data_IF_483751457316
#
_entry.id   IF_483751457316
#
_cell.length_a   1.000
_cell.length_b   1.000
_cell.length_c   1.000
_cell.angle_alpha   90.00
_cell.angle_beta   90.00
_cell.angle_gamma   90.00
#
_symmetry.space_group_name_H-M   'P 1'
#
loop_
_entity.id
_entity.type
_entity.pdbx_description
1 polymer ?
#
# COMPACT_ATOMS: atom_id res chain seq x y z
N UNK A 1 -23.31 -28.22 -1.41
CA UNK A 1 -22.71 -28.93 0.42
C UNK A 1 -23.31 -27.54 1.25
N UNK A 2 -23.89 -27.36 2.18
CA UNK A 2 -24.11 -26.67 3.08
C UNK A 2 -22.42 -26.22 4.07
N UNK A 3 -22.31 -25.03 4.20
CA UNK A 3 -21.31 -25.04 5.50
C UNK A 3 -20.99 -25.60 6.11
N UNK A 4 -21.92 -26.27 7.19
CA UNK A 4 -22.11 -27.09 8.54
C UNK A 4 -21.73 -28.58 7.60
N UNK A 5 -22.63 -29.32 6.52
CA UNK A 5 -22.09 -30.21 6.28
C UNK A 5 -20.74 -30.64 5.87
N UNK A 6 -20.01 -29.58 5.10
CA UNK A 6 -18.60 -29.30 4.96
C UNK A 6 -17.49 -29.49 6.00
N UNK A 7 -18.18 -28.80 6.69
CA UNK A 7 -17.20 -28.80 8.32
C UNK A 7 -17.40 -30.50 8.60
N UNK A 8 -18.26 -30.93 9.06
CA UNK A 8 -18.31 -32.19 9.33
C UNK A 8 -18.12 -33.24 8.43
N UNK A 9 -17.97 -33.39 7.25
CA UNK A 9 -17.02 -33.62 6.54
C UNK A 9 -15.85 -34.09 6.46
N UNK A 10 -15.11 -32.67 6.29
CA UNK A 10 -13.58 -32.24 6.73
C UNK A 10 -13.36 -33.09 8.42
N UNK A 11 -14.32 -32.84 9.19
CA UNK A 11 -13.84 -33.55 10.28
C UNK A 11 -13.77 -35.18 9.98
N UNK A 12 -14.81 -35.86 9.86
CA UNK A 12 -14.64 -36.76 9.32
C UNK A 12 -13.27 -37.83 8.92
N UNK A 13 -13.49 -36.81 7.89
CA UNK A 13 -12.06 -37.33 6.91
C UNK A 13 -10.59 -36.80 7.88
N UNK A 14 -10.27 -35.92 8.82
CA UNK A 14 -9.37 -35.81 9.43
C UNK A 14 -8.95 -36.86 10.35
N UNK A 15 -10.34 -37.52 10.83
CA UNK A 15 -9.84 -38.75 12.06
C UNK A 15 -9.73 -39.65 11.30
N UNK A 16 -10.46 -40.24 9.93
CA UNK A 16 -10.10 -41.40 8.94
C UNK A 16 -8.64 -41.74 8.66
N UNK A 17 -8.18 -40.43 8.52
CA UNK A 17 -6.62 -39.81 7.80
C UNK A 17 -5.45 -39.55 8.29
N UNK A 18 -5.91 -38.90 9.34
CA UNK A 18 -4.72 -38.36 10.35
C UNK A 18 -3.61 -37.01 9.50
N UNK A 19 -4.46 -36.36 8.82
CA UNK A 19 -4.12 -35.45 8.07
C UNK A 19 -4.75 -33.88 8.81
N UNK A 20 -3.91 -33.18 8.50
CA UNK A 20 -4.33 -32.12 8.88
C UNK A 20 -6.01 -31.40 8.41
N UNK A 21 -6.42 -30.29 9.12
CA UNK A 21 -8.03 -30.20 8.82
C UNK A 21 -8.31 -29.22 7.17
N UNK A 22 -7.23 -28.63 7.12
CA UNK A 22 -6.40 -28.27 5.23
C UNK A 22 -6.93 -28.76 4.55
N UNK A 23 -6.12 -29.95 4.54
CA UNK A 23 -6.12 -31.28 3.76
C UNK A 23 -7.41 -32.01 3.45
N UNK A 24 -7.79 -32.06 4.66
CA UNK A 24 -9.20 -32.99 5.11
C UNK A 24 -10.33 -31.90 4.24
N UNK A 25 -10.15 -30.66 4.64
CA UNK A 25 -10.95 -29.94 4.15
C UNK A 25 -11.01 -29.93 2.23
N UNK A 26 -10.22 -29.62 2.01
CA UNK A 26 -9.31 -30.04 0.43
C UNK A 26 -9.73 -31.33 -0.28
N UNK A 27 -9.93 -32.52 0.48
CA UNK A 27 -9.97 -33.42 0.33
C UNK A 27 -11.72 -33.86 0.11
N UNK A 28 -12.49 -33.21 1.06
CA UNK A 28 -14.04 -33.43 0.60
C UNK A 28 -14.45 -32.11 0.45
N UNK A 29 -13.83 -31.64 -0.14
CA UNK A 29 -14.52 -30.68 -1.15
C UNK A 29 -15.00 -31.10 -2.94
N UNK A 30 -16.10 -31.02 -3.05
CA UNK A 30 -15.89 -31.90 -5.03
C UNK A 30 -15.47 -30.70 -5.53
N UNK A 31 -14.27 -30.79 -6.75
CA UNK A 31 -13.89 -30.16 -7.46
C UNK A 31 -15.07 -29.47 -8.38
N UNK A 32 -15.16 -28.37 -8.31
CA UNK A 32 -16.37 -27.68 -9.38
C UNK A 32 -17.57 -27.20 -8.38
N UNK A 33 -17.61 -27.37 -7.11
CA UNK A 33 -19.15 -26.92 -6.18
C UNK A 33 -18.90 -25.59 -5.59
N UNK A 34 -18.25 -24.70 -6.02
CA UNK A 34 -17.52 -23.14 -5.73
C UNK A 34 -18.32 -22.67 -7.68
N UNK A 35 -19.17 -21.80 -7.67
CA UNK A 35 -19.38 -21.48 -8.80
C UNK A 35 -20.16 -22.01 -10.02
N UNK A 36 -21.22 -22.21 -10.27
CA UNK A 36 -22.08 -21.98 -11.27
C UNK A 36 -22.66 -21.25 -11.73
N UNK A 37 -22.32 -19.58 -11.31
CA UNK A 37 -23.05 -18.13 -11.18
C UNK A 37 -22.38 -17.29 -11.02
N UNK A 38 -20.42 -17.59 -11.17
CA UNK A 38 -19.81 -16.37 -10.83
C UNK A 38 -19.16 -15.79 -12.14
N UNK A 39 -20.04 -14.47 -12.45
CA UNK A 39 -19.81 -13.99 -13.77
C UNK A 39 -18.17 -13.57 -14.11
N UNK A 40 -16.76 -13.78 -13.23
CA UNK A 40 -15.95 -13.68 -13.45
C UNK A 40 -14.88 -14.88 -13.94
N UNK A 41 -15.62 -15.92 -14.29
CA UNK A 41 -14.83 -17.06 -15.06
C UNK A 41 -13.65 -16.95 -15.71
N UNK A 42 -12.65 -16.28 -15.49
CA UNK A 42 -11.31 -16.48 -16.48
C UNK A 42 -10.14 -14.80 -15.87
N UNK A 43 -10.90 -13.96 -14.89
CA UNK A 43 -10.37 -13.22 -14.80
C UNK A 43 -9.47 -14.27 -13.27
N UNK A 44 -8.13 -13.67 -13.80
CA UNK A 44 -7.56 -13.91 -12.36
C UNK A 44 -7.68 -13.16 -10.69
N UNK A 45 -7.14 -13.45 -9.39
CA UNK A 45 -7.36 -13.26 -8.84
C UNK A 45 -6.78 -12.06 -8.23
N UNK A 46 -6.96 -10.94 -7.67
CA UNK A 46 -6.80 -9.31 -7.36
C UNK A 46 -4.98 -9.75 -7.52
N UNK A 47 -4.44 -10.79 -6.60
CA UNK A 47 -3.72 -10.90 -5.99
C UNK A 47 -2.32 -11.04 -7.52
N UNK A 48 -3.14 -12.35 -8.81
CA UNK A 48 -2.92 -12.72 -9.66
C UNK A 48 -2.66 -11.61 -10.67
N UNK A 49 -3.29 -11.20 -10.91
CA UNK A 49 -3.64 -9.44 -11.80
C UNK A 49 -2.40 -8.36 -11.30
N UNK A 50 -1.75 -8.17 -10.18
CA UNK A 50 -0.88 -7.53 -9.70
C UNK A 50 0.30 -8.28 -10.07
N UNK A 51 0.63 -9.60 -9.90
CA UNK A 51 1.95 -10.23 -10.41
C UNK A 51 2.21 -10.32 -11.55
N UNK A 52 1.10 -10.32 -12.66
CA UNK A 52 1.03 -10.22 -14.02
C UNK A 52 0.91 -8.94 -14.83
N UNK A 53 0.69 -7.90 -13.84
CA UNK A 53 0.68 -6.58 -14.36
C UNK A 53 2.45 -6.22 -14.19
N UNK A 54 2.62 -6.85 -13.10
CA UNK A 54 4.47 -6.48 -12.86
C UNK A 54 5.51 -7.64 -13.57
N UNK A 55 4.58 -8.49 -14.28
CA UNK A 55 5.48 -9.66 -14.83
C UNK A 55 5.89 -10.43 -14.34
N UNK A 56 5.76 -11.23 -12.78
CA UNK A 56 5.91 -12.01 -12.09
C UNK A 56 5.84 -12.94 -12.15
N UNK A 57 6.00 -13.91 -12.55
CA UNK A 57 5.25 -15.44 -12.92
C UNK A 57 5.01 -16.19 -11.75
N UNK A 58 6.36 -16.20 -10.99
CA UNK A 58 5.94 -16.81 -10.02
C UNK A 58 6.94 -15.97 -8.84
N UNK A 59 6.61 -15.10 -7.79
CA UNK A 59 7.25 -14.85 -6.76
C UNK A 59 8.57 -15.46 -5.83
N UNK A 60 7.93 -17.09 -6.09
CA UNK A 60 9.32 -17.99 -5.11
C UNK A 60 10.95 -17.95 -5.75
N UNK A 61 10.52 -17.50 -7.45
CA UNK A 61 11.91 -18.02 -8.21
C UNK A 61 11.59 -16.44 -8.46
N UNK A 62 10.94 -15.68 -8.33
CA UNK A 62 11.19 -14.19 -8.80
C UNK A 62 12.99 -13.58 -9.11
N UNK A 63 13.45 -12.53 -10.00
CA UNK A 63 14.78 -11.93 -9.75
C UNK A 63 14.35 -10.75 -9.86
N UNK A 64 13.94 -9.55 -9.09
CA UNK A 64 14.48 -8.15 -9.74
C UNK A 64 14.99 -7.66 -11.00
N UNK A 65 16.09 -8.33 -11.18
CA UNK A 65 17.54 -7.92 -11.98
C UNK A 65 16.69 -7.24 -13.48
N UNK A 66 15.93 -7.89 -13.86
CA UNK A 66 15.54 -7.78 -15.22
C UNK A 66 14.53 -6.68 -15.17
N UNK A 67 13.71 -6.39 -14.24
CA UNK A 67 12.90 -4.34 -14.15
C UNK A 67 13.96 -4.29 -13.32
N UNK A 68 15.26 -4.41 -12.68
CA UNK A 68 15.91 -2.79 -12.26
C UNK A 68 16.83 -2.31 -13.18
N UNK A 69 17.09 -3.19 -13.83
CA UNK A 69 18.00 -2.69 -15.09
C UNK A 69 17.25 -2.23 -16.33
N UNK A 70 15.85 -2.32 -16.21
CA UNK A 70 14.62 -1.81 -17.57
C UNK A 70 14.69 0.01 -16.70
N UNK A 71 14.54 -0.18 -15.42
CA UNK A 71 13.91 1.21 -14.90
C UNK A 71 14.92 1.86 -14.11
N UNK A 72 16.10 1.39 -13.78
CA UNK A 72 17.20 2.30 -13.64
C UNK A 72 17.27 3.70 -13.87
N UNK A 73 16.93 4.12 -14.90
CA UNK A 73 17.09 5.69 -15.69
C UNK A 73 16.03 6.17 -15.68
N UNK A 74 14.91 5.30 -14.73
CA UNK A 74 13.29 5.94 -15.52
C UNK A 74 13.54 7.20 -14.89
N UNK A 75 12.81 8.46 -15.37
CA UNK A 75 12.71 9.85 -14.42
C UNK A 75 11.89 9.75 -13.44
N UNK A 76 10.52 9.04 -13.53
CA UNK A 76 9.38 8.84 -13.12
C UNK A 76 9.09 7.33 -12.40
N UNK A 77 8.58 7.38 -11.10
CA UNK A 77 8.25 6.10 -10.41
C UNK A 77 7.04 5.51 -11.13
N UNK A 78 6.38 4.51 -11.50
CA UNK A 78 5.11 3.90 -12.05
C UNK A 78 4.65 2.72 -11.65
N UNK A 79 3.65 2.53 -11.43
CA UNK A 79 3.54 1.18 -10.55
C UNK A 79 1.63 0.67 -10.86
N UNK A 80 1.41 -0.74 -11.11
CA UNK A 80 -0.09 -0.84 -11.77
C UNK A 80 -0.71 -0.62 -9.98
N UNK A 81 -2.22 -0.06 -9.96
CA UNK A 81 -2.40 -0.47 -8.65
C UNK A 81 -4.00 -0.79 -8.70
N UNK A 82 -4.48 -0.45 -9.23
CA UNK A 82 -5.98 -0.59 -9.81
C UNK A 82 -6.12 -1.06 -11.01
N UNK A 83 -7.71 -2.67 -11.15
CA UNK A 83 -8.63 -2.44 -12.19
C UNK A 83 -9.63 -2.24 -11.99
N UNK A 84 -10.70 -1.82 -13.33
CA UNK A 84 -11.95 -1.66 -13.14
C UNK A 84 -12.64 -2.93 -12.66
N UNK A 85 -13.84 -2.47 -12.28
CA UNK A 85 -14.51 -3.70 -11.73
C UNK A 85 -15.17 -4.81 -12.76
N UNK A 86 -15.68 -3.74 -13.86
CA UNK A 86 -16.74 -4.79 -14.25
C UNK A 86 -15.46 -4.67 -15.82
N UNK A 87 -14.52 -4.53 -15.89
CA UNK A 87 -13.49 -4.85 -17.08
C UNK A 87 -12.08 -4.57 -16.80
N UNK A 88 -11.60 -6.08 -16.22
CA UNK A 88 -10.13 -6.05 -14.89
C UNK A 88 -9.19 -6.29 -16.05
N UNK A 89 -9.14 -5.80 -17.38
CA UNK A 89 -8.36 -6.54 -18.26
C UNK A 89 -6.97 -5.41 -18.39
N UNK A 90 -7.35 -4.53 -17.79
CA UNK A 90 -6.13 -3.04 -18.06
C UNK A 90 -5.95 -2.59 -16.76
N UNK A 91 -4.55 -2.74 -16.16
CA UNK A 91 -3.92 -2.07 -14.86
C UNK A 91 -3.94 -0.75 -14.73
N UNK A 92 -5.44 0.16 -14.04
CA UNK A 92 -4.87 1.54 -14.00
C UNK A 92 -3.05 2.08 -13.39
N UNK A 93 -2.44 2.97 -13.37
CA UNK A 93 -1.26 2.80 -13.58
C UNK A 93 -1.31 4.45 -12.31
N UNK A 94 -0.59 4.17 -11.30
CA UNK A 94 -0.17 5.45 -10.40
C UNK A 94 2.00 5.84 -10.58
N UNK A 95 1.62 7.07 -10.96
CA UNK A 95 2.55 7.73 -11.53
C UNK A 95 3.29 8.31 -10.02
N UNK A 96 4.20 8.15 -9.93
CA UNK A 96 5.27 9.37 -8.56
C UNK A 96 5.99 10.29 -8.76
N UNK A 97 5.93 11.70 -9.35
CA UNK A 97 6.71 12.52 -10.11
C UNK A 97 6.35 14.14 -9.59
N UNK A 98 7.06 14.76 -9.71
CA UNK A 98 6.71 16.05 -8.74
C UNK A 98 5.08 16.77 -8.95
N UNK A 99 5.04 16.34 -9.90
CA UNK A 99 3.23 16.84 -10.26
C UNK A 99 2.00 15.51 -9.48
N UNK A 100 2.79 14.61 -9.44
CA UNK A 100 2.01 13.54 -8.37
C UNK A 100 2.72 13.46 -7.21
N UNK A 101 3.37 13.88 -6.23
CA UNK A 101 4.18 13.73 -4.68
C UNK A 101 3.57 13.26 -3.89
N UNK A 102 2.11 13.71 -3.89
CA UNK A 102 1.07 13.42 -2.13
C UNK A 102 -0.14 12.38 -2.66
N UNK A 103 -0.01 11.19 -2.74
CA UNK A 103 -0.70 10.75 -2.77
C UNK A 103 -1.70 9.85 -1.59
N UNK A 104 -3.14 10.44 -1.49
CA UNK A 104 -3.64 10.34 -0.07
C UNK A 104 -4.73 9.39 -0.10
N UNK A 105 -4.26 7.92 0.92
CA UNK A 105 -5.69 6.92 1.05
C UNK A 105 -6.81 7.19 2.08
N UNK A 106 -7.70 7.69 1.86
CA UNK A 106 -9.05 8.04 2.61
C UNK A 106 -9.73 6.28 2.74
N UNK A 107 -9.05 5.90 3.75
CA UNK A 107 -9.66 4.63 3.93
C UNK A 107 -10.16 4.30 6.04
N UNK A 108 -11.40 3.47 6.02
CA UNK A 108 -11.93 2.87 7.46
C UNK A 108 -11.12 1.47 7.31
N UNK A 109 -11.23 1.27 8.69
CA UNK A 109 -10.80 0.06 9.50
C UNK A 109 -11.32 -1.13 8.27
N UNK A 110 -10.39 -2.54 8.15
CA UNK A 110 -10.86 -3.60 7.42
C UNK A 110 -11.26 -3.42 6.11
N UNK A 111 -10.99 -1.97 5.40
CA UNK A 111 -11.12 -2.06 4.00
C UNK A 111 -10.01 -2.77 3.19
N UNK A 112 -8.89 -2.89 3.48
CA UNK A 112 -7.50 -3.36 2.35
C UNK A 112 -6.74 -2.48 2.73
N UNK A 113 -6.81 -1.16 3.33
CA UNK A 113 -5.97 -0.06 3.49
C UNK A 113 -4.42 -0.44 3.31
N UNK A 114 -4.12 -0.67 4.60
CA UNK A 114 -2.80 -1.52 4.69
C UNK A 114 -2.50 -2.60 3.30
N UNK A 115 -2.69 -3.33 3.64
CA UNK A 115 -2.66 -4.31 2.69
C UNK A 115 -2.22 -3.59 1.16
N UNK A 116 -2.95 -2.66 0.60
CA UNK A 116 -2.64 -1.96 -0.56
C UNK A 116 -1.66 -1.15 -0.18
N UNK A 117 -1.33 -0.35 0.92
CA UNK A 117 0.12 0.38 0.88
C UNK A 117 1.44 -0.30 1.02
N UNK A 118 1.34 -1.84 1.59
CA UNK A 118 1.88 -2.67 1.75
C UNK A 118 2.01 -3.22 -0.15
N UNK A 119 1.48 -2.93 -0.61
CA UNK A 119 1.61 -3.70 -1.91
C UNK A 119 1.96 -2.79 -2.89
N UNK A 120 1.58 -1.09 -2.59
CA UNK A 120 2.48 -0.65 -3.31
C UNK A 120 3.99 -0.27 -2.90
N UNK A 121 4.12 -0.46 -1.74
CA UNK A 121 5.62 -0.37 -1.44
C UNK A 121 6.35 -1.82 -2.09
N UNK A 122 6.09 -2.88 -2.11
CA UNK A 122 6.62 -3.82 -2.14
C UNK A 122 6.28 -3.79 -3.82
N UNK A 123 5.50 -3.42 -4.82
CA UNK A 123 5.77 -3.34 -6.30
C UNK A 123 6.83 -2.40 -6.76
N UNK A 124 6.91 -1.43 -5.84
CA UNK A 124 7.97 -0.48 -6.30
C UNK A 124 9.43 -0.84 -6.22
N UNK A 125 9.29 -1.82 -4.77
CA UNK A 125 10.70 -2.62 -4.17
C UNK A 125 11.02 -3.98 -5.88
N UNK A 126 9.94 -4.41 -5.91
CA UNK A 126 10.14 -5.30 -7.27
C UNK A 126 10.79 -4.68 -8.45
N UNK A 127 9.94 -3.35 -8.77
CA UNK A 127 10.56 -3.05 -10.25
C UNK A 127 11.57 -1.66 -10.01
N UNK A 128 11.69 -1.66 -9.12
CA UNK A 128 13.28 -0.34 -9.08
C UNK A 128 14.21 -0.62 -8.14
N UNK A 129 15.32 -0.45 -8.23
CA UNK A 129 16.55 -0.92 -7.51
C UNK A 129 16.21 0.06 -6.61
N UNK A 130 17.17 -0.11 -5.28
CA UNK A 130 17.38 0.83 -4.03
C UNK A 130 18.30 2.10 -4.48
N UNK A 131 19.22 2.42 -5.60
CA UNK A 131 19.47 3.21 -5.94
C UNK A 131 18.67 3.88 -6.84
N UNK A 132 17.54 3.90 -7.06
CA UNK A 132 16.53 5.04 -7.99
C UNK A 132 15.42 5.12 -6.89
N UNK A 133 14.77 4.40 -6.13
CA UNK A 133 13.86 4.54 -4.73
C UNK A 133 14.40 3.86 -3.27
N UNK A 134 14.20 4.86 -2.66
CA UNK A 134 14.13 4.12 -1.06
C UNK A 134 12.93 4.23 -0.27
N UNK A 135 12.48 3.95 0.98
CA UNK A 135 11.40 4.51 1.58
C UNK A 135 11.70 5.03 3.37
N UNK A 136 11.08 5.88 3.53
CA UNK A 136 10.97 6.06 5.29
C UNK A 136 9.29 5.66 5.40
N UNK A 137 9.20 4.50 6.57
CA UNK A 137 7.77 4.48 6.92
C UNK A 137 7.01 4.86 7.96
N UNK A 138 6.03 5.08 8.52
CA UNK A 138 5.53 5.12 10.22
C UNK A 138 4.14 4.56 9.59
N UNK A 139 4.19 4.88 11.37
CA UNK A 139 2.31 4.01 11.09
C UNK A 139 1.95 3.39 12.79
N UNK A 140 0.90 3.45 12.61
CA UNK A 140 0.55 2.06 14.58
C UNK A 140 1.05 1.00 14.36
N UNK A 141 1.31 0.53 12.96
CA UNK A 141 1.13 -0.93 12.82
C UNK A 141 2.11 -1.81 12.03
N UNK A 142 2.91 -2.58 13.35
CA UNK A 142 3.77 -3.26 12.51
C UNK A 142 3.32 -4.32 11.24
N UNK A 143 2.33 -4.63 11.00
CA UNK A 143 2.13 -5.67 9.85
C UNK A 143 2.11 -4.61 8.59
N UNK A 144 2.12 -3.66 8.07
CA UNK A 144 2.67 -2.72 7.42
C UNK A 144 3.95 -3.41 6.59
N UNK A 145 4.91 -3.65 7.68
CA UNK A 145 6.35 -3.65 7.42
C UNK A 145 7.22 -4.93 7.17
N UNK A 146 6.01 -5.99 7.31
CA UNK A 146 6.34 -7.61 7.22
C UNK A 146 6.49 -7.79 5.71
N UNK A 147 8.31 -7.80 5.72
CA UNK A 147 8.97 -8.24 4.63
C UNK A 147 10.07 -7.02 4.03
N UNK A 148 9.05 -5.83 4.52
CA UNK A 148 9.99 -4.43 4.26
C UNK A 148 11.30 -4.87 4.91
N UNK A 149 11.24 -4.57 6.18
CA UNK A 149 12.72 -4.46 7.15
C UNK A 149 13.52 -5.04 6.32
N UNK A 150 13.51 -6.53 5.84
CA UNK A 150 14.93 -6.66 5.44
C UNK A 150 15.49 -6.23 4.01
N UNK A 151 14.71 -5.34 3.17
CA UNK A 151 15.32 -5.02 1.99
C UNK A 151 16.06 -3.19 2.39
N UNK A 152 17.04 -3.44 1.43
CA UNK A 152 17.97 -2.06 1.22
C UNK A 152 17.27 -0.76 0.73
N UNK A 153 15.89 -1.30 0.45
CA UNK A 153 15.38 0.32 0.26
C UNK A 153 14.89 0.71 1.32
N UNK A 154 14.59 0.04 2.57
CA UNK A 154 14.12 0.75 3.68
C UNK A 154 15.27 2.01 4.43
N UNK A 155 15.20 3.09 4.60
CA UNK A 155 16.35 3.75 4.93
C UNK A 155 15.71 3.79 6.65
N UNK A 156 14.74 4.27 6.82
CA UNK A 156 14.12 4.34 8.03
C UNK A 156 12.76 4.20 8.54
N UNK A 157 12.45 3.95 9.72
CA UNK A 157 11.02 3.44 9.90
C UNK A 157 10.72 4.00 11.49
N UNK A 158 9.19 4.06 11.73
CA UNK A 158 8.86 4.57 13.18
C UNK A 158 7.14 3.23 12.80
N UNK A 159 7.32 2.79 13.83
CA UNK A 159 6.32 1.47 14.15
C UNK A 159 6.14 1.06 15.37
N UNK A 160 5.00 1.02 15.79
CA UNK A 160 4.72 0.26 17.25
C UNK A 160 4.98 -0.76 16.88
N UNK A 161 5.72 -1.92 17.82
CA UNK A 161 6.46 -3.25 17.63
C UNK A 161 5.15 -4.16 18.14
N UNK A 162 4.32 -4.94 17.25
CA UNK A 162 3.18 -5.74 18.33
C UNK A 162 3.80 -6.59 19.50
N UNK A 163 5.04 -7.09 19.17
CA UNK A 163 5.68 -7.86 20.26
C UNK A 163 6.34 -6.58 21.48
N UNK A 164 5.27 -6.85 22.40
CA UNK A 164 5.67 -6.56 24.19
C UNK A 164 7.35 -6.43 24.65
N UNK A 165 7.82 -6.80 23.66
CA UNK A 165 9.12 -6.38 24.23
C UNK A 165 9.22 -4.59 25.12
N UNK A 166 9.38 -4.73 26.25
CA UNK A 166 9.50 -3.15 26.54
C UNK A 166 10.68 -2.24 25.94
N UNK A 167 11.14 -2.60 25.35
CA UNK A 167 12.72 -1.88 24.59
C UNK A 167 12.64 -1.12 23.97
N UNK A 168 11.63 -1.45 22.80
CA UNK A 168 11.82 -1.21 21.27
C UNK A 168 10.22 0.11 21.20
N UNK A 169 10.51 1.76 21.76
CA UNK A 169 9.63 2.17 21.83
C UNK A 169 9.94 2.86 19.72
N UNK A 170 8.82 3.04 19.37
CA UNK A 170 9.13 4.19 17.93
C UNK A 170 9.93 4.68 18.30
N UNK A 171 10.74 5.13 17.42
CA UNK A 171 11.84 6.38 17.65
C UNK A 171 11.33 7.54 16.45
N UNK A 172 10.45 8.43 16.59
CA UNK A 172 9.72 9.37 16.11
C UNK A 172 10.93 10.48 16.15
N UNK A 173 12.02 10.22 16.90
CA UNK A 173 12.95 11.40 16.91
C UNK A 173 14.47 11.36 15.70
N UNK A 174 14.40 9.92 15.64
CA UNK A 174 15.24 9.42 14.33
C UNK A 174 14.61 9.48 12.87
N UNK A 175 13.49 9.06 12.95
CA UNK A 175 12.72 9.52 11.82
C UNK A 175 12.29 10.37 11.72
N UNK A 176 12.04 11.30 11.89
CA UNK A 176 11.73 13.21 11.40
C UNK A 176 13.53 13.50 11.31
N UNK A 177 14.29 12.88 11.97
CA UNK A 177 16.00 13.82 11.82
C UNK A 177 16.12 13.07 10.43
N UNK A 178 16.19 11.68 9.99
CA UNK A 178 16.49 11.13 8.81
C UNK A 178 15.92 12.51 7.80
N UNK A 179 14.64 12.15 7.76
CA UNK A 179 13.83 12.88 6.62
C UNK A 179 14.07 14.55 6.55
N UNK A 180 14.15 15.57 7.71
CA UNK A 180 14.71 16.72 7.73
C UNK A 180 16.01 16.95 7.06
N UNK A 181 16.91 16.22 8.01
CA UNK A 181 18.65 16.19 6.95
C UNK A 181 18.38 15.84 5.78
N UNK A 182 17.61 15.17 5.16
CA UNK A 182 17.42 14.29 3.77
C UNK A 182 17.03 16.28 2.93
N UNK A 183 15.40 16.90 3.52
CA UNK A 183 15.24 17.65 2.78
C UNK A 183 16.04 19.08 2.83
N UNK A 184 17.22 18.92 3.93
CA UNK A 184 17.92 20.10 4.41
C UNK A 184 19.54 19.84 3.20
N UNK A 185 19.56 18.44 2.63
CA UNK A 185 20.81 18.49 1.98
C UNK A 185 20.35 18.83 0.60
N UNK A 186 19.11 18.15 -0.10
CA UNK A 186 18.70 18.22 -1.12
C UNK A 186 18.37 19.52 -1.31
N UNK A 187 18.06 20.22 -0.79
CA UNK A 187 17.61 21.69 -0.65
C UNK A 187 18.96 22.87 -1.11
N UNK A 188 19.99 22.44 -0.66
CA UNK A 188 21.43 23.03 -0.74
C UNK A 188 22.59 22.21 -1.71
N UNK A 189 22.02 20.82 -2.36
CA UNK A 189 22.66 20.11 -3.39
C UNK A 189 22.39 20.58 -5.02
N UNK A 190 23.03 21.46 -5.62
CA UNK A 190 23.11 21.56 -6.89
C UNK A 190 22.98 20.19 -8.00
N UNK A 191 23.16 19.36 -7.37
CA UNK A 191 22.98 18.32 -8.58
C UNK A 191 21.51 17.71 -8.75
N UNK A 192 20.43 18.53 -8.94
CA UNK A 192 19.24 17.90 -8.74
C UNK A 192 19.30 16.99 -9.71
N UNK A 193 18.54 15.69 -9.91
CA UNK A 193 18.08 14.60 -10.49
C UNK A 193 18.69 13.72 -10.87
N UNK A 194 19.49 13.04 -10.17
CA UNK A 194 20.74 12.21 -9.93
C UNK A 194 20.36 11.02 -8.94
N UNK A 195 19.73 11.21 -8.08
CA UNK A 195 19.53 10.82 -6.56
C UNK A 195 17.89 9.82 -6.40
N UNK A 196 17.92 9.15 -5.76
CA UNK A 196 17.24 7.97 -5.38
C UNK A 196 15.65 9.15 -4.80
N UNK A 197 14.47 8.50 -5.33
CA UNK A 197 13.23 8.85 -4.87
C UNK A 197 13.20 8.20 -3.32
N UNK A 198 13.04 9.69 -2.54
CA UNK A 198 12.45 8.98 -1.51
C UNK A 198 11.29 9.00 -1.09
N UNK A 199 10.67 7.92 -1.00
CA UNK A 199 8.95 7.97 -0.83
C UNK A 199 8.78 7.49 0.60
N UNK A 200 8.13 8.87 1.38
CA UNK A 200 7.28 8.53 2.81
C UNK A 200 6.37 7.83 2.70
N UNK A 201 6.20 6.67 3.50
CA UNK A 201 4.62 6.12 3.97
C UNK A 201 3.94 5.89 5.21
N UNK A 202 3.24 7.08 5.45
CA UNK A 202 2.36 7.36 6.67
C UNK A 202 1.28 6.00 6.46
N UNK A 203 0.93 4.93 7.68
CA UNK A 203 -0.18 3.98 7.47
C UNK A 203 -0.85 5.05 9.05
N UNK A 204 -2.03 5.19 8.88
CA UNK A 204 -2.90 5.92 9.89
C UNK A 204 -1.94 7.68 10.71
N UNK A 205 -2.24 8.67 9.90
CA UNK A 205 -1.65 9.68 9.59
C UNK A 205 -2.43 10.31 10.83
N UNK A 206 -3.24 10.14 11.07
CA UNK A 206 -4.51 10.63 12.41
C UNK A 206 -3.82 9.89 14.04
N UNK A 207 -3.74 9.00 13.73
CA UNK A 207 -3.16 8.24 14.74
C UNK A 207 -1.75 7.83 14.86
N UNK A 208 -1.36 8.20 14.12
CA UNK A 208 0.53 8.16 14.05
C UNK A 208 1.19 9.77 15.37
N UNK A 209 -0.06 10.53 14.29
CA UNK A 209 0.23 12.18 14.72
C UNK A 209 0.09 12.21 16.48
N UNK A 210 -1.20 11.42 16.96
CA UNK A 210 -1.53 11.08 17.94
C UNK A 210 -0.63 11.51 19.42
N UNK A 211 0.09 10.19 19.24
CA UNK A 211 1.46 10.11 20.69
C UNK A 211 2.61 10.92 19.67
N UNK A 212 2.88 11.37 18.74
CA UNK A 212 4.03 12.08 17.63
C UNK A 212 3.58 13.36 17.48
N UNK A 213 3.23 14.32 18.54
CA UNK A 213 2.78 15.70 17.86
C UNK A 213 4.44 16.15 17.15
N UNK A 214 5.44 16.10 17.60
CA UNK A 214 6.62 16.81 17.08
C UNK A 214 6.54 16.28 15.48
N UNK A 215 6.05 14.87 15.01
CA UNK A 215 6.47 14.45 13.86
C UNK A 215 5.49 15.36 12.65
N UNK A 216 4.43 15.91 13.23
CA UNK A 216 3.43 17.37 12.45
C UNK A 216 4.31 18.23 11.22
N UNK A 217 5.44 19.02 12.24
CA UNK A 217 6.34 19.45 11.80
C UNK A 217 7.20 19.26 10.18
N UNK A 218 7.66 17.89 10.39
CA UNK A 218 8.41 17.11 9.60
C UNK A 218 6.93 16.90 8.43
N UNK A 219 6.30 15.90 8.67
CA UNK A 219 5.32 15.54 7.76
C UNK A 219 5.01 17.10 6.61
N UNK A 220 4.90 18.26 7.60
CA UNK A 220 4.37 19.48 6.72
C UNK A 220 5.57 20.08 5.80
N UNK A 221 6.48 19.75 6.27
CA UNK A 221 7.81 19.62 5.49
C UNK A 221 7.81 19.02 4.02
N UNK A 222 7.49 17.77 4.33
CA UNK A 222 7.34 17.16 2.93
C UNK A 222 6.78 17.42 2.46
N UNK A 223 5.56 17.98 2.42
CA UNK A 223 4.46 18.57 1.53
C UNK A 223 4.98 19.79 1.03
N UNK A 224 5.44 20.66 1.96
CA UNK A 224 5.76 22.14 1.34
C UNK A 224 7.07 22.23 0.28
N UNK A 225 7.98 21.28 0.51
CA UNK A 225 9.38 20.99 -0.37
C UNK A 225 9.52 19.47 -0.91
N UNK A 226 9.02 19.02 -1.05
CA UNK A 226 8.97 17.38 -0.86
C UNK A 226 9.10 17.36 -2.57
N UNK A 227 7.59 18.07 -2.98
CA UNK A 227 7.79 17.76 -4.50
C UNK A 227 8.89 18.16 -5.45
N UNK A 228 9.79 19.10 -5.07
CA UNK A 228 10.35 19.73 -6.35
C UNK A 228 11.97 18.73 -5.51
N UNK A 229 12.05 18.55 -4.67
CA UNK A 229 13.46 17.44 -4.17
C UNK A 229 13.21 16.14 -4.33
N UNK A 230 12.19 15.78 -5.15
CA UNK A 230 12.18 14.10 -5.38
C UNK A 230 12.16 13.19 -3.98
N UNK A 231 10.99 14.25 -3.06
CA UNK A 231 10.46 12.92 -1.88
C UNK A 231 8.69 13.24 -2.33
N UNK A 232 8.17 12.39 -1.90
CA UNK A 232 6.59 11.38 -2.39
C UNK A 232 6.22 11.86 -0.70
N UNK A 233 4.98 11.01 -0.67
CA UNK A 233 4.10 11.28 0.12
C UNK A 233 3.08 9.90 0.32
N UNK A 234 3.26 9.30 0.45
CA UNK A 234 2.17 8.33 0.30
C UNK A 234 1.05 8.18 1.95
N UNK A 235 0.26 8.56 1.69
CA UNK A 235 -0.63 8.38 3.44
C UNK A 235 -1.65 7.86 3.47
N UNK A 236 -2.21 7.37 4.25
CA UNK A 236 -3.44 7.13 4.46
C UNK A 236 -4.13 7.91 5.90
N UNK A 237 -5.55 8.21 6.20
CA UNK A 237 -5.94 8.18 6.77
C UNK A 237 -7.35 8.68 7.19
N UNK A 238 -8.52 8.17 8.45
CA UNK A 238 -9.24 7.40 8.55
C UNK A 238 -10.11 8.79 8.00
N UNK A 239 -9.78 10.07 8.80
CA UNK A 239 -10.55 11.18 8.94
C UNK A 239 -9.94 12.32 8.51
N UNK A 240 -10.68 13.33 7.86
CA UNK A 240 -10.39 14.58 7.45
C UNK A 240 -11.20 15.74 8.07
N UNK A 241 -10.61 16.81 8.11
CA UNK A 241 -11.84 18.31 7.85
C UNK A 241 -11.16 18.86 7.28
N UNK A 242 -12.25 18.60 6.05
CA UNK A 242 -11.86 19.18 4.17
C UNK A 242 -12.76 20.74 4.77
N UNK A 243 -11.33 21.96 4.47
CA UNK A 243 -11.86 23.26 3.75
C UNK A 243 -11.80 23.60 2.54
N UNK A 244 -12.63 23.03 1.41
CA UNK A 244 -12.79 23.03 0.15
C UNK A 244 -11.90 21.62 0.22
N UNK A 245 -10.93 21.83 -0.97
CA UNK A 245 -9.25 20.84 -1.24
C UNK A 245 -8.48 20.55 -0.46
N UNK A 246 -8.08 21.22 0.45
CA UNK A 246 -7.51 21.24 1.29
C UNK A 246 -7.66 20.33 2.76
N UNK A 247 -6.55 19.46 2.95
CA UNK A 247 -7.55 18.57 3.78
C UNK A 247 -6.52 19.06 5.00
N UNK A 248 -7.55 18.68 6.08
CA UNK A 248 -6.81 19.16 7.59
C UNK A 248 -6.87 18.15 8.72
N UNK A 249 -5.31 17.60 8.67
CA UNK A 249 -4.76 16.23 9.31
C UNK A 249 -5.62 16.62 11.10
N UNK A 250 -6.28 16.51 12.33
CA UNK A 250 -5.62 17.32 13.55
C UNK A 250 -4.12 16.35 14.27
N UNK A 251 -3.81 17.05 14.74
CA UNK A 251 -2.52 16.71 15.86
C UNK A 251 -2.51 17.35 17.64
N UNK A 252 -2.06 16.92 18.52
CA UNK A 252 -1.39 17.65 19.54
C UNK A 252 -0.54 18.61 19.12
N UNK A 253 -0.94 19.71 18.74
CA UNK A 253 -0.10 21.08 18.04
C UNK A 253 -0.60 21.65 16.52
N UNK A 254 0.30 21.91 15.91
CA UNK A 254 -0.16 22.47 14.25
C UNK A 254 -1.06 21.20 13.89
N UNK A 255 -2.09 21.24 13.09
CA UNK A 255 -2.61 20.37 12.14
C UNK A 255 -1.36 20.32 10.63
N UNK A 256 -1.66 18.95 10.79
CA UNK A 256 -0.81 18.66 8.91
C UNK A 256 -1.72 19.08 7.61
N UNK A 257 -1.90 20.48 7.11
CA UNK A 257 -2.44 20.25 6.25
C UNK A 257 -1.82 20.55 4.16
N UNK A 258 -2.07 19.44 3.55
CA UNK A 258 -2.14 19.67 2.24
C UNK A 258 -3.35 19.25 1.46
N UNK A 259 -3.22 19.76 0.23
CA UNK A 259 -3.96 18.76 -1.37
C UNK A 259 -3.53 17.74 -1.67
N UNK A 260 -4.25 16.64 -1.59
CA UNK A 260 -3.42 15.19 -2.33
C UNK A 260 -3.54 15.81 -3.85
N UNK A 261 -2.71 15.45 -5.01
CA UNK A 261 -2.43 15.00 -5.63
C UNK A 261 -3.63 13.76 -6.73
N UNK A 262 -3.41 12.95 -5.71
CA UNK A 262 -4.00 11.59 -6.10
C UNK A 262 -4.90 11.26 -4.63
N UNK A 263 -6.02 11.01 -5.15
CA UNK A 263 -6.70 10.25 -3.61
C UNK A 263 -7.54 8.98 -4.17
N UNK A 264 -7.11 8.07 -3.30
CA UNK A 264 -7.06 6.36 -3.22
C UNK A 264 -8.59 6.07 -2.23
N UNK A 265 -10.02 6.56 -2.64
CA UNK A 265 -10.74 6.41 -1.15
C UNK A 265 -11.75 4.91 -1.58
N UNK A 266 -11.09 4.24 -0.50
CA UNK A 266 -12.16 3.29 0.31
C UNK A 266 -13.01 3.67 0.39
N UNK A 267 -13.97 2.92 0.74
CA UNK A 267 -15.04 2.85 1.81
C UNK A 267 -14.91 4.01 2.89
N UNK A 268 -15.57 4.79 3.07
CA UNK A 268 -15.75 5.82 4.28
C UNK A 268 -16.49 5.74 5.27
N UNK A 269 -16.68 6.20 6.48
CA UNK A 269 -17.58 6.28 7.25
C UNK A 269 -19.10 7.31 6.77
N UNK A 270 -18.64 8.55 6.65
CA UNK A 270 -19.31 9.49 6.58
C UNK A 270 -19.61 10.07 4.87
N UNK A 271 -20.29 10.27 4.40
CA UNK A 271 -21.28 10.72 2.71
C UNK A 271 -20.62 11.95 2.84
N UNK A 272 -19.50 12.80 3.79
CA UNK A 272 -19.19 14.31 3.59
C UNK A 272 -17.93 13.86 3.21
N UNK A 273 -17.32 12.82 4.26
CA UNK A 273 -16.18 12.45 3.49
C UNK A 273 -15.70 11.70 2.40
N UNK A 274 -16.74 11.26 1.75
CA UNK A 274 -16.22 10.81 -0.22
C UNK A 274 -16.87 11.78 -0.54
N UNK A 275 -17.46 12.85 -0.40
CA UNK A 275 -18.03 14.33 -0.92
C UNK A 275 -16.78 15.03 -1.13
N UNK A 276 -16.34 15.45 0.25
CA UNK A 276 -14.84 16.10 0.17
C UNK A 276 -13.45 15.48 -0.53
N UNK A 277 -13.34 14.32 -0.71
CA UNK A 277 -12.46 13.65 -1.38
C UNK A 277 -12.84 13.59 -2.91
N UNK A 278 -14.09 13.20 -3.35
CA UNK A 278 -13.73 12.69 -4.52
C UNK A 278 -15.14 13.84 -5.36
N UNK A 279 -15.60 14.53 -4.75
CA UNK A 279 -16.95 15.46 -5.00
C UNK A 279 -18.05 14.72 -5.69
N UNK A 280 -18.12 13.46 -4.96
CA UNK A 280 -19.35 12.84 -5.18
C UNK A 280 -19.78 11.32 -3.83
N UNK A 281 -20.70 11.06 -3.55
CA UNK A 281 -20.73 10.21 -2.60
C UNK A 281 -20.48 8.37 -2.90
N UNK A 282 -19.18 8.35 -4.17
CA UNK A 282 -19.61 6.99 -4.65
C UNK A 282 -18.37 5.68 -3.25
N UNK A 283 -17.65 6.93 -2.67
CA UNK A 283 -16.79 5.99 -2.01
C UNK A 283 -17.67 5.47 -0.51
N UNK A 284 -18.10 6.36 -0.22
CA UNK A 284 -19.65 5.68 0.96
C UNK A 284 -20.23 4.84 0.58
N UNK A 285 -21.09 4.48 -0.49
CA UNK A 285 -21.78 3.74 -0.61
C UNK A 285 -20.76 1.89 -1.42
N UNK A 286 -19.35 2.49 -1.02
CA UNK A 286 -19.00 1.18 -1.82
C UNK A 286 -19.46 -0.07 -0.58
N UNK A 287 -18.63 -1.37 -1.29
CA UNK A 287 -19.44 -2.74 -0.16
C UNK A 287 -17.55 -2.66 0.47
N UNK A 288 -18.15 -2.43 2.11
CA UNK A 288 -16.65 -2.78 2.54
C UNK A 288 -16.02 -4.22 2.51
N UNK A 289 -15.03 -4.30 2.90
CA UNK A 289 -13.91 -5.54 2.78
C UNK A 289 -12.96 -6.03 1.37
N UNK A 290 -14.12 -5.23 0.09
CA UNK A 290 -13.39 -5.96 -1.00
C UNK A 290 -12.20 -5.52 -1.85
N UNK A 291 -11.30 -4.60 -1.14
CA UNK A 291 -10.71 -3.75 -1.66
C UNK A 291 -10.97 -2.90 -2.61
N UNK A 292 -12.29 -2.22 -3.00
CA UNK A 292 -12.69 -1.92 -3.71
C UNK A 292 -12.47 -0.03 -3.42
N UNK A 293 -11.81 0.67 -4.15
CA UNK A 293 -12.27 2.31 -4.10
C UNK A 293 -12.19 3.04 -5.40
N UNK A 294 -12.69 4.70 -5.06
CA UNK A 294 -12.44 5.17 -6.31
C UNK A 294 -11.04 6.04 -6.00
N UNK A 295 -10.47 6.02 -7.49
CA UNK A 295 -9.24 7.17 -7.41
C UNK A 295 -9.64 8.24 -8.35
N UNK A 296 -8.94 9.41 -7.76
CA UNK A 296 -9.16 10.67 -8.14
C UNK A 296 -7.38 11.38 -8.54
N UNK A 297 -7.02 12.17 -9.69
CA UNK A 297 -7.64 11.86 -10.83
C UNK A 297 -7.18 10.01 -11.30
N UNK A 298 -8.38 9.85 -12.08
CA UNK A 298 -8.75 8.67 -12.47
C UNK A 298 -8.30 8.65 -14.27
N UNK A 299 -7.29 9.09 -14.59
CA UNK A 299 -7.52 9.19 -16.12
C UNK A 299 -7.49 7.89 -16.91
N UNK A 300 -7.20 6.68 -16.40
CA UNK A 300 -7.57 5.38 -17.04
C UNK A 300 -8.37 4.96 -16.38
N UNK A 301 -9.40 4.66 -15.48
CA UNK A 301 -10.64 4.99 -14.98
C UNK A 301 -11.98 5.71 -15.56
N UNK A 302 -12.06 6.81 -14.97
CA UNK A 302 -12.66 7.58 -14.93
C UNK A 302 -13.11 7.81 -13.52
N UNK A 303 -14.63 8.34 -13.08
CA UNK A 303 -15.38 8.21 -12.26
C UNK A 303 -16.20 6.81 -11.93
N UNK A 304 -15.11 5.66 -12.07
CA UNK A 304 -15.74 4.61 -11.60
C UNK A 304 -15.09 3.84 -10.37
N UNK A 305 -15.72 2.69 -9.71
CA UNK A 305 -15.25 2.00 -8.33
C UNK A 305 -14.24 1.27 -9.18
N UNK A 306 -13.05 0.97 -8.74
CA UNK A 306 -12.07 -0.04 -9.10
C UNK A 306 -11.71 -0.78 -8.25
N UNK A 307 -10.99 -1.85 -8.27
CA UNK A 307 -10.60 -2.85 -7.35
C UNK A 307 -9.08 -2.67 -7.38
N UNK A 308 -8.61 -2.57 -6.10
CA UNK A 308 -7.48 -2.16 -5.76
C UNK A 308 -6.45 -3.00 -5.96
N UNK A 309 -5.21 -3.49 -6.57
CA UNK A 309 -4.51 -4.87 -7.09
C UNK A 309 -3.44 -4.84 -5.55
N UNK A 310 -3.36 -5.94 -5.11
CA UNK A 310 -2.74 -6.30 -3.56
C UNK A 310 -2.34 -7.56 -4.09
N UNK A 311 -1.03 -7.61 -2.73
CA UNK A 311 -0.79 -9.24 -3.12
C UNK A 311 -1.47 -9.58 -1.67
N UNK A 312 -1.01 -11.26 -1.90
CA UNK A 312 -1.57 -11.84 -0.38
C UNK A 312 -0.11 -12.10 0.31
N UNK A 313 -0.71 -12.88 1.90
CA UNK A 313 0.88 -12.20 2.60
C UNK A 313 2.03 -13.60 1.74
N UNK A 314 1.79 -14.61 1.62
CA UNK A 314 2.48 -15.96 1.36
C UNK A 314 3.12 -15.19 0.36
N UNK A 315 2.65 -14.78 -1.07
CA UNK A 315 3.36 -14.36 -1.89
C UNK A 315 3.93 -12.74 -2.00
N UNK A 316 3.66 -12.47 -1.19
CA UNK A 316 4.47 -10.47 -0.41
C UNK A 316 5.40 -11.38 0.23
N UNK A 317 6.39 -12.08 0.89
CA UNK A 317 6.87 -12.57 2.07
C UNK A 317 7.87 -13.50 0.99
N UNK A 318 7.35 -13.89 -0.15
CA UNK A 318 8.31 -14.40 -0.98
C UNK A 318 9.40 -14.17 -1.89
N UNK A 319 7.96 -12.56 -2.60
CA UNK A 319 8.57 -11.57 -3.43
C UNK A 319 9.76 -10.87 -2.28
N UNK A 320 9.67 -10.54 -1.17
CA UNK A 320 10.43 -9.79 0.02
C UNK A 320 11.77 -10.68 -0.26
N UNK A 321 11.95 -12.03 0.18
CA UNK A 321 12.76 -13.00 0.39
C UNK A 321 13.65 -12.91 -1.10
N UNK A 322 12.98 -13.29 -1.92
CA UNK A 322 13.77 -13.23 -2.85
C UNK A 322 14.43 -11.56 -3.75
N UNK A 323 13.97 -10.22 -3.30
CA UNK A 323 14.61 -9.28 -3.82
C UNK A 323 15.50 -9.52 -2.59
N UNK A 324 15.59 -9.52 -1.25
CA UNK A 324 16.36 -9.22 -0.09
C UNK A 324 17.60 -10.18 -0.26
N UNK A 325 17.50 -11.49 -0.96
CA UNK A 325 18.75 -12.08 -1.62
C UNK A 325 19.45 -12.09 -2.72
N UNK A 326 18.83 -11.34 -3.63
CA UNK A 326 19.14 -10.41 -4.77
C UNK A 326 20.04 -9.09 -4.05
N UNK A 327 19.61 -8.76 -3.17
CA UNK A 327 20.47 -6.86 -2.51
C UNK A 327 21.74 -7.59 -1.61
N UNK A 328 21.83 -8.60 -1.56
CA UNK A 328 22.92 -9.42 -0.47
C UNK A 328 23.79 -10.04 -1.40
N UNK A 329 23.40 -10.06 -2.57
CA UNK A 329 24.92 -10.88 -3.36
C UNK A 329 25.80 -9.52 -4.40
#
# INVERSE_FOLDING_TARGET
MTPNARKNAARAYQRRHHVPYTEALRAVTPAGTLGDNDPHRGVPSPDRRLLDALQIADPATHSPKTAWHQHAADRDLTLPIATAIDEPTTAATLHLDAANSVIALLAIPGTGKTAALRTITLALCASYPPERVTFACAGGKWGFLHGITELSHLAVHCFDTWDNRDDVHPDVAKWCAYIDDEIDRRTTTTHAGLEPELVIVVDDLDEFLEPNPAAAATVQRIIDCGPDLGIRLIVSTKQLHPDGDLWTVPAFGPAVRFRPDTVIAFSTFRREESMAALGHPGAWSLQRGQGHAYIRPAAELGDTPAHILTVNSDDAASLSAQIAAYQRK
#
